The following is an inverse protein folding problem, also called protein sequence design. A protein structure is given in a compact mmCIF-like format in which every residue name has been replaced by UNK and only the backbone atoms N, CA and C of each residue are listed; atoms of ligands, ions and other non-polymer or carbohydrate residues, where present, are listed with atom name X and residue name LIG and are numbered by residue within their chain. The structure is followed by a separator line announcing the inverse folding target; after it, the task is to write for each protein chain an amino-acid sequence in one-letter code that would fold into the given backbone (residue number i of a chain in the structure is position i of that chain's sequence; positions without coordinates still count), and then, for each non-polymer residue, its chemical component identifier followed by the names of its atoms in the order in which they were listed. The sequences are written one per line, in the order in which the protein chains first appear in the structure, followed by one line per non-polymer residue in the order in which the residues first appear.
data_IF_777113917456
#
_entry.id   IF_777113917456
#
_cell.length_a   1.000
_cell.length_b   1.000
_cell.length_c   1.000
_cell.angle_alpha   90.00
_cell.angle_beta   90.00
_cell.angle_gamma   90.00
#
_symmetry.space_group_name_H-M   'P 1'
#
loop_
_entity.id
_entity.type
_entity.pdbx_description
1 polymer ?
#
# COMPACT_ATOMS: atom_id res chain seq x y z
N UNK A 1 10.38 -7.98 13.90
CA UNK A 1 10.30 -8.66 12.99
C UNK A 1 11.16 -8.20 11.72
N UNK A 2 12.14 -8.58 10.90
CA UNK A 2 12.81 -7.71 10.08
C UNK A 2 11.92 -7.79 8.45
N UNK A 3 12.16 -6.90 7.87
CA UNK A 3 11.86 -6.77 6.33
C UNK A 3 12.08 -8.39 5.61
N UNK A 4 13.40 -8.91 5.60
CA UNK A 4 14.04 -10.01 5.25
C UNK A 4 13.58 -11.03 6.21
N UNK A 5 13.37 -12.09 5.14
CA UNK A 5 13.44 -13.44 5.86
C UNK A 5 14.65 -14.43 5.53
N UNK A 6 15.33 -15.19 6.73
CA UNK A 6 16.02 -15.98 6.32
C UNK A 6 15.73 -17.65 6.52
N UNK A 7 13.98 -17.35 6.15
CA UNK A 7 13.25 -19.23 6.50
C UNK A 7 12.54 -18.67 4.78
N UNK A 8 13.11 -19.56 3.77
CA UNK A 8 12.76 -20.13 3.15
C UNK A 8 10.99 -19.84 2.55
N UNK A 9 10.31 -21.18 3.72
CA UNK A 9 8.90 -21.04 3.47
C UNK A 9 8.33 -19.60 3.50
N UNK A 10 8.72 -18.95 4.52
CA UNK A 10 8.41 -17.36 4.82
C UNK A 10 8.62 -16.56 3.51
N UNK A 11 9.50 -16.54 2.98
CA UNK A 11 9.67 -15.47 1.31
C UNK A 11 8.25 -15.28 0.54
N UNK A 12 8.47 -14.35 0.19
CA UNK A 12 7.29 -13.49 -0.76
C UNK A 12 7.77 -14.78 -2.04
N UNK A 13 8.64 -14.78 -2.25
CA UNK A 13 8.77 -16.01 -3.50
C UNK A 13 8.25 -17.30 -3.53
N UNK A 14 7.87 -17.92 -2.31
CA UNK A 14 6.85 -19.08 -2.40
C UNK A 14 5.73 -18.65 -2.79
N UNK A 15 4.92 -17.18 -2.77
CA UNK A 15 3.77 -17.70 -2.93
C UNK A 15 3.71 -17.25 -4.18
N UNK A 16 2.57 -17.60 -5.32
CA UNK A 16 2.25 -16.88 -6.36
C UNK A 16 1.51 -15.31 -6.21
N UNK A 17 1.91 -14.40 -6.89
CA UNK A 17 1.66 -13.11 -7.02
C UNK A 17 -0.24 -12.79 -6.72
N UNK A 18 -0.93 -13.43 -7.61
CA UNK A 18 -2.45 -13.34 -7.34
C UNK A 18 -2.65 -13.71 -5.17
N UNK A 19 -1.99 -14.51 -4.76
CA UNK A 19 -1.80 -14.73 -3.17
C UNK A 19 -1.58 -13.78 -2.34
N UNK A 20 -0.25 -13.30 -2.70
CA UNK A 20 0.52 -11.66 -2.69
C UNK A 20 -0.74 -10.98 -2.54
N UNK A 21 -1.27 -10.54 -3.41
CA UNK A 21 -2.09 -9.27 -4.08
C UNK A 21 -3.72 -9.99 -2.74
N UNK A 22 -3.97 -10.75 -2.86
CA UNK A 22 -4.74 -11.11 -1.84
C UNK A 22 -4.83 -10.86 -0.45
N UNK A 23 -3.44 -11.45 0.24
CA UNK A 23 -2.99 -11.22 1.76
C UNK A 23 -3.02 -10.02 2.03
N UNK A 24 -2.14 -8.75 0.68
CA UNK A 24 -1.93 -7.48 1.22
C UNK A 24 -3.32 -6.67 1.04
N UNK A 25 -4.38 -7.00 -0.19
CA UNK A 25 -5.82 -6.72 0.36
C UNK A 25 -6.33 -6.99 1.25
N UNK A 26 -6.41 -7.53 1.86
CA UNK A 26 -6.76 -8.49 3.22
C UNK A 26 -6.42 -7.39 4.37
N UNK A 27 -5.10 -7.47 4.40
CA UNK A 27 -4.10 -7.08 5.15
C UNK A 27 -4.68 -4.88 5.56
N UNK A 28 -4.72 -4.35 4.48
CA UNK A 28 -5.30 -3.50 4.64
C UNK A 28 -6.38 -3.21 5.09
N UNK A 29 -7.55 -3.39 4.94
CA UNK A 29 -8.74 -3.48 5.61
C UNK A 29 -9.36 -2.40 4.92
N UNK A 30 -9.12 -1.93 3.98
CA UNK A 30 -10.41 -0.78 3.02
C UNK A 30 -10.79 -1.89 2.08
N UNK A 31 -11.87 -1.21 1.99
CA UNK A 31 -13.30 -1.42 0.93
C UNK A 31 -12.82 -1.39 -0.50
N UNK A 32 -11.77 -2.54 -0.80
CA UNK A 32 -11.78 -2.76 -2.20
C UNK A 32 -13.35 -2.81 -3.13
N UNK A 33 -13.22 -2.43 -3.77
CA UNK A 33 -14.14 -3.50 -5.03
C UNK A 33 -14.04 -4.58 -5.60
N UNK A 34 -14.43 -5.70 -5.57
CA UNK A 34 -14.61 -7.20 -6.31
C UNK A 34 -13.90 -6.93 -7.84
N UNK A 35 -13.32 -8.02 -7.88
CA UNK A 35 -12.60 -8.40 -9.48
C UNK A 35 -14.42 -7.72 -10.61
N UNK A 36 -14.25 -7.55 -11.56
CA UNK A 36 -12.71 -6.64 -12.18
C UNK A 36 -12.36 -5.13 -12.02
N UNK A 37 -13.71 -4.70 -11.01
CA UNK A 37 -13.41 -3.54 -10.63
C UNK A 37 -12.33 -2.90 -9.84
N UNK A 38 -11.55 -4.04 -9.07
CA UNK A 38 -11.02 -4.38 -7.89
C UNK A 38 -9.36 -4.44 -8.06
N UNK A 39 -8.39 -4.56 -6.81
CA UNK A 39 -7.29 -5.67 -7.27
C UNK A 39 -7.48 -6.66 -8.02
N UNK A 40 -6.46 -6.98 -8.67
CA UNK A 40 -6.28 -8.06 -9.62
C UNK A 40 -6.88 -7.85 -10.79
N UNK A 41 -6.84 -6.83 -11.16
CA UNK A 41 -7.08 -6.79 -13.02
C UNK A 41 -5.57 -5.67 -13.41
N UNK A 42 -5.76 -5.49 -14.65
CA UNK A 42 -4.92 -4.33 -15.47
C UNK A 42 -4.73 -3.38 -14.89
N UNK A 43 -5.96 -2.93 -14.66
CA UNK A 43 -6.30 -1.27 -14.16
C UNK A 43 -7.48 -1.53 -13.29
N UNK A 44 -7.41 -0.11 -12.15
CA UNK A 44 -8.66 0.09 -11.41
C UNK A 44 -9.18 1.01 -12.35
N UNK A 45 -10.53 0.69 -11.77
CA UNK A 45 -11.81 1.49 -12.22
C UNK A 45 -11.65 2.91 -11.44
N UNK A 46 -11.32 3.71 -11.40
CA UNK A 46 -11.47 5.35 -10.91
C UNK A 46 -12.56 6.01 -11.19
N UNK A 47 -13.76 5.69 -10.02
CA UNK A 47 -15.52 6.42 -10.56
C UNK A 47 -14.98 7.58 -10.33
N UNK A 48 -14.84 8.80 -11.70
CA UNK A 48 -14.86 10.23 -11.52
C UNK A 48 -15.83 10.98 -11.21
N UNK A 49 -16.99 10.68 -11.23
CA UNK A 49 -18.69 10.87 -10.97
C UNK A 49 -18.73 11.46 -9.42
N UNK A 50 -18.03 10.64 -8.65
CA UNK A 50 -18.07 11.08 -7.38
C UNK A 50 -18.00 12.50 -6.72
N UNK A 51 -19.05 13.33 -6.42
CA UNK A 51 -19.19 14.51 -5.32
C UNK A 51 -18.66 15.59 -6.37
N UNK A 52 -19.12 15.78 -7.73
CA UNK A 52 -19.83 16.81 -8.39
C UNK A 52 -18.05 18.07 -8.18
N UNK A 53 -16.92 17.61 -8.08
CA UNK A 53 -15.51 18.25 -8.16
C UNK A 53 -15.00 18.31 -9.07
N UNK A 54 -14.59 19.98 -9.50
CA UNK A 54 -14.37 19.80 -10.52
C UNK A 54 -12.78 19.78 -11.16
N UNK A 55 -11.58 19.27 -9.98
CA UNK A 55 -10.44 18.93 -10.01
C UNK A 55 -9.82 17.45 -9.55
N UNK A 56 -9.22 17.28 -9.63
CA UNK A 56 -8.50 15.63 -8.86
C UNK A 56 -6.65 16.14 -8.64
N UNK A 57 -6.56 16.35 -7.69
CA UNK A 57 -4.99 15.89 -7.12
C UNK A 57 -4.66 14.90 -7.48
N UNK A 58 -3.46 14.70 -7.64
CA UNK A 58 -3.08 13.21 -7.68
C UNK A 58 -1.26 13.51 -7.38
N UNK A 59 -1.26 12.66 -6.15
CA UNK A 59 0.73 12.79 -6.35
C UNK A 59 1.31 11.31 -6.38
N UNK A 60 2.27 10.82 -6.43
CA UNK A 60 2.65 10.00 -6.64
C UNK A 60 4.22 9.89 -5.31
N UNK A 61 4.44 9.35 -4.13
CA UNK A 61 5.42 9.25 -3.57
C UNK A 61 5.79 7.56 -3.15
N UNK A 62 7.21 7.51 -2.84
CA UNK A 62 7.75 6.34 -2.54
C UNK A 62 8.32 6.06 -1.56
N UNK A 63 7.91 5.21 -0.87
CA UNK A 63 9.39 4.60 -0.08
C UNK A 63 10.31 3.36 -0.19
N UNK A 64 11.71 3.41 -0.02
CA UNK A 64 12.71 2.83 -0.09
C UNK A 64 13.50 2.02 1.21
N UNK A 65 13.43 0.99 1.35
CA UNK A 65 14.40 0.31 1.95
C UNK A 65 15.79 0.69 1.94
N UNK A 66 16.10 1.10 2.85
CA UNK A 66 18.01 1.33 2.84
C UNK A 66 17.59 3.63 2.64
N UNK A 67 17.16 3.76 2.50
CA UNK A 67 16.66 5.69 2.30
C UNK A 67 15.58 6.15 2.92
N UNK A 68 14.71 5.44 2.97
CA UNK A 68 13.76 6.23 4.01
C UNK A 68 13.38 4.86 5.06
N UNK A 69 13.26 4.18 5.00
CA UNK A 69 13.73 3.04 6.45
C UNK A 69 14.63 2.06 6.09
N UNK A 70 15.06 1.52 7.50
CA UNK A 70 15.71 0.46 7.69
C UNK A 70 15.13 -1.14 7.27
N UNK A 71 16.26 -2.17 7.20
CA UNK A 71 15.93 -3.14 7.71
C UNK A 71 15.36 -3.89 9.28
N UNK A 72 15.66 -2.61 9.71
CA UNK A 72 15.07 -3.43 11.07
C UNK A 72 13.59 -2.31 11.61
N UNK A 73 13.21 -1.96 10.71
CA UNK A 73 12.01 -0.81 10.72
C UNK A 73 10.83 -1.63 10.32
N UNK A 74 10.17 -1.75 11.44
CA UNK A 74 8.44 -2.95 11.45
C UNK A 74 7.80 -1.91 10.19
N UNK A 75 6.82 -3.22 9.33
CA UNK A 75 6.08 -2.78 8.56
C UNK A 75 4.98 -1.96 8.97
N UNK A 76 4.43 -2.04 9.87
CA UNK A 76 3.36 -0.99 10.03
C UNK A 76 4.05 0.70 9.64
N UNK A 77 5.26 0.42 10.32
CA UNK A 77 5.65 2.10 10.24
C UNK A 77 6.43 2.34 8.60
N UNK A 78 6.70 1.67 8.34
CA UNK A 78 7.05 1.82 7.03
C UNK A 78 5.81 2.24 6.13
N UNK A 79 4.45 1.31 5.94
CA UNK A 79 3.50 1.45 5.26
C UNK A 79 2.45 2.94 5.81
N UNK A 80 2.51 2.93 7.27
CA UNK A 80 2.32 4.66 7.54
C UNK A 80 2.71 5.20 7.26
N UNK A 81 4.09 5.31 6.82
CA UNK A 81 5.39 6.23 6.14
C UNK A 81 4.60 6.41 4.74
N UNK A 82 4.86 5.39 4.09
CA UNK A 82 4.13 5.93 2.56
C UNK A 82 2.64 6.32 2.35
N UNK A 83 2.16 6.10 3.10
CA UNK A 83 0.90 6.90 2.72
C UNK A 83 0.95 8.29 3.83
N UNK A 84 1.35 8.54 4.74
CA UNK A 84 1.71 9.89 5.24
C UNK A 84 2.34 11.03 4.60
N UNK A 85 3.16 10.29 3.83
CA UNK A 85 4.02 11.33 2.39
C UNK A 85 2.92 12.03 1.49
N UNK A 86 2.04 10.84 1.22
CA UNK A 86 1.32 10.74 -0.61
C UNK A 86 0.25 12.35 0.67
N UNK A 87 -0.22 12.06 1.77
CA UNK A 87 -0.95 12.71 2.60
C UNK A 87 -0.54 14.30 2.77
N UNK A 88 0.91 14.25 2.96
CA UNK A 88 1.43 16.08 2.87
C UNK A 88 1.45 16.48 1.94
N UNK A 89 1.12 15.41 0.42
CA UNK A 89 1.62 16.06 -0.82
C UNK A 89 -0.03 16.86 -1.04
N UNK A 90 -0.88 16.20 -0.86
CA UNK A 90 -2.46 16.50 -0.87
C UNK A 90 -2.72 17.73 0.13
N UNK A 91 -2.35 17.66 1.49
CA UNK A 91 -2.39 18.20 2.47
C UNK A 91 -1.95 19.89 1.65
N UNK A 92 -0.65 19.68 0.92
CA UNK A 92 0.27 21.08 0.22
C UNK A 92 -0.90 21.57 -0.84
N UNK A 93 -1.63 21.01 -1.14
CA UNK A 93 -2.44 21.23 -2.38
C UNK A 93 -3.90 21.40 -1.91
N UNK A 94 -4.00 21.14 -0.51
CA UNK A 94 -5.41 21.69 -0.25
C UNK A 94 -6.62 21.01 -0.86
N UNK A 95 -5.79 19.50 -1.03
CA UNK A 95 -6.90 18.55 -1.17
C UNK A 95 -7.45 17.62 -0.27
N UNK A 96 -8.68 16.91 -0.63
CA UNK A 96 -9.34 16.08 0.09
C UNK A 96 -8.61 14.83 -0.64
N UNK A 97 -8.17 13.89 0.48
CA UNK A 97 -7.82 12.79 0.04
C UNK A 97 -8.91 11.49 -0.03
N UNK A 98 -9.45 10.78 -1.34
CA UNK A 98 -10.18 9.96 -1.93
C UNK A 98 -9.67 8.33 -2.36
N UNK A 99 -8.48 8.48 -2.69
CA UNK A 99 -8.28 7.01 -3.25
C UNK A 99 -6.38 6.83 -3.46
N UNK A 100 -6.36 6.27 -3.53
CA UNK A 100 -4.73 5.57 -3.80
C UNK A 100 -4.46 4.36 -4.59
N UNK A 101 -3.72 4.41 -5.13
CA UNK A 101 -3.12 3.04 -6.00
C UNK A 101 -1.82 2.80 -5.12
N UNK A 102 -1.33 1.64 -4.61
CA UNK A 102 -0.25 1.04 -4.19
C UNK A 102 0.32 0.04 -5.08
N UNK A 103 1.48 0.74 -5.24
CA UNK A 103 2.57 -0.20 -6.67
C UNK A 103 4.03 -0.53 -5.39
N UNK A 104 4.29 -1.96 -5.54
CA UNK A 104 5.06 -2.78 -4.32
C UNK A 104 6.11 -3.58 -5.37
N UNK A 105 7.64 -2.89 -5.17
CA UNK A 105 8.78 -3.04 -5.72
C UNK A 105 9.16 -4.39 -3.98
N UNK A 106 9.11 -5.79 -5.07
CA UNK A 106 9.83 -6.23 -3.84
C UNK A 106 10.99 -7.48 -4.14
N UNK A 107 11.90 -7.58 -3.00
CA UNK A 107 12.78 -8.59 -3.18
C UNK A 107 12.40 -9.82 -2.48
N UNK A 108 12.97 -11.31 -3.50
CA UNK A 108 12.28 -12.00 -3.52
C UNK A 108 12.30 -12.91 -2.17
N UNK A 109 13.04 -12.34 -1.10
CA UNK A 109 13.15 -12.73 0.01
C UNK A 109 12.86 -11.54 1.33
N UNK A 110 11.50 -11.03 0.79
CA UNK A 110 11.10 -10.21 1.69
C UNK A 110 10.37 -10.99 2.32
N UNK A 111 9.84 -10.78 3.86
CA UNK A 111 9.09 -11.60 4.73
C UNK A 111 7.54 -11.28 4.61
N UNK A 112 7.24 -12.52 4.25
CA UNK A 112 5.79 -12.06 4.21
C UNK A 112 4.70 -11.59 5.38
N UNK A 113 5.22 -11.69 6.62
CA UNK A 113 4.03 -11.04 7.25
C UNK A 113 5.15 -9.85 7.78
N UNK A 114 6.16 -9.45 7.69
CA UNK A 114 6.40 -8.09 7.39
C UNK A 114 5.52 -7.30 5.99
N UNK A 115 5.13 -8.10 5.41
CA UNK A 115 4.86 -7.19 3.83
C UNK A 115 3.14 -7.11 4.52
N UNK A 116 2.60 -8.12 5.53
CA UNK A 116 1.18 -8.15 5.75
C UNK A 116 1.30 -6.76 7.01
N UNK A 117 2.16 -6.81 7.66
CA UNK A 117 2.25 -5.72 8.80
C UNK A 117 2.33 -4.44 8.04
N UNK A 118 3.02 -4.17 7.00
CA UNK A 118 3.24 -3.27 5.73
C UNK A 118 1.83 -2.27 5.70
N UNK A 119 1.56 -3.78 4.67
CA UNK A 119 -0.06 -3.08 4.62
C UNK A 119 -0.96 -2.84 5.45
N UNK A 120 -0.89 -3.17 7.13
CA UNK A 120 -1.99 -2.92 7.76
C UNK A 120 -1.63 -1.56 8.38
N UNK A 121 -0.26 -1.43 8.36
CA UNK A 121 0.24 -0.16 8.76
C UNK A 121 -0.19 0.95 7.62
N UNK A 122 -0.18 1.17 6.60
CA UNK A 122 -0.77 1.90 5.69
C UNK A 122 -2.13 2.06 5.48
N UNK A 123 -2.96 0.84 5.06
CA UNK A 123 -4.59 0.73 5.64
C UNK A 123 -4.81 1.46 6.95
N UNK A 124 -4.39 1.38 7.79
CA UNK A 124 -4.61 2.22 9.38
C UNK A 124 -4.24 3.89 8.94
N UNK A 125 -3.14 3.93 8.40
CA UNK A 125 -3.15 5.25 8.30
C UNK A 125 -4.06 5.81 7.09
N UNK A 126 -4.83 5.29 5.91
CA UNK A 126 -5.67 5.45 4.95
C UNK A 126 -6.41 5.56 5.96
N UNK A 127 -7.19 4.93 6.10
CA UNK A 127 -8.47 5.15 7.39
C UNK A 127 -8.32 6.27 8.06
N UNK A 128 -7.80 6.91 9.21
CA UNK A 128 -7.66 7.72 9.43
C UNK A 128 -7.54 9.34 8.55
N UNK A 129 -7.29 9.26 7.43
CA UNK A 129 -7.55 10.22 6.55
C UNK A 129 -9.04 10.19 5.64
N UNK A 130 -9.21 9.37 6.27
CA UNK A 130 -11.31 9.62 5.79
C UNK A 130 -11.31 8.75 4.34
#
# INVERSE_FOLDING_TARGET
MGALTTLPDRSVARLPEEELIRRVVQALGVAAPPFPEGPGGDCAHLDTTRGGRKYRASTIDSVLLGRHFDAACAGHRAGAKLVNRNLSDLAAAGATPSDGLLSLLLAPDVDVAWLEDFAHGAGQAANRAG
#
